data_IF_184373945003
#
_entry.id   IF_184373945003
#
_cell.length_a   1.000
_cell.length_b   1.000
_cell.length_c   1.000
_cell.angle_alpha   90.00
_cell.angle_beta   90.00
_cell.angle_gamma   90.00
#
_symmetry.space_group_name_H-M   'P 1'
#
loop_
_entity.id
_entity.type
_entity.pdbx_description
1 polymer ?
#
# COMPACT_ATOMS: atom_id res chain seq x y z
N UNK A 1 -31.88 -32.77 -6.21
CA UNK A 1 -29.81 -32.66 -6.17
C UNK A 1 -29.77 -31.97 -7.52
N UNK A 2 -28.96 -30.46 -7.33
CA UNK A 2 -29.06 -29.48 -8.38
C UNK A 2 -27.91 -30.09 -9.42
N UNK A 3 -28.38 -30.73 -10.69
CA UNK A 3 -27.33 -31.00 -11.54
C UNK A 3 -26.84 -29.68 -12.38
N UNK A 4 -25.53 -29.36 -12.91
CA UNK A 4 -25.10 -28.33 -13.64
C UNK A 4 -24.95 -29.22 -15.37
N UNK A 5 -25.71 -28.43 -16.16
CA UNK A 5 -25.60 -29.28 -17.53
C UNK A 5 -24.90 -27.52 -18.30
N UNK A 6 -23.79 -28.29 -19.43
CA UNK A 6 -23.06 -26.93 -20.04
C UNK A 6 -23.54 -27.79 -21.78
N UNK A 7 -24.00 -26.66 -21.92
CA UNK A 7 -24.71 -26.66 -23.49
C UNK A 7 -23.63 -26.06 -24.45
N UNK A 8 -22.77 -26.46 -25.14
CA UNK A 8 -21.98 -25.65 -26.63
C UNK A 8 -22.23 -25.92 -28.09
N UNK A 9 -23.16 -25.09 -27.94
CA UNK A 9 -23.97 -25.02 -29.40
C UNK A 9 -24.61 -23.70 -30.14
N UNK A 10 -23.73 -23.22 -31.02
CA UNK A 10 -23.34 -21.40 -31.21
C UNK A 10 -23.33 -20.51 -30.50
N UNK A 11 -24.24 -20.81 -29.25
CA UNK A 11 -24.10 -19.77 -27.94
C UNK A 11 -23.58 -20.25 -26.56
N UNK A 12 -22.31 -20.94 -26.00
CA UNK A 12 -22.38 -21.18 -24.58
C UNK A 12 -23.21 -20.94 -23.88
N UNK A 13 -23.81 -21.67 -23.24
CA UNK A 13 -24.22 -21.65 -21.77
C UNK A 13 -24.62 -22.62 -20.76
N UNK A 14 -24.57 -22.64 -19.65
CA UNK A 14 -25.08 -23.47 -18.52
C UNK A 14 -26.69 -23.65 -18.52
N UNK A 15 -27.19 -24.49 -17.66
CA UNK A 15 -28.73 -24.57 -17.13
C UNK A 15 -28.57 -25.28 -15.27
N UNK A 16 -29.29 -24.67 -14.63
CA UNK A 16 -29.20 -25.60 -13.25
C UNK A 16 -30.52 -26.25 -12.78
N UNK A 17 -30.33 -27.51 -12.69
CA UNK A 17 -31.69 -28.15 -12.05
C UNK A 17 -32.64 -28.43 -13.19
N UNK A 18 -33.98 -28.85 -13.04
CA UNK A 18 -34.70 -29.54 -14.00
C UNK A 18 -35.10 -28.72 -15.26
N UNK A 19 -35.06 -27.38 -15.12
CA UNK A 19 -35.74 -26.62 -15.94
C UNK A 19 -35.00 -25.92 -17.11
N UNK A 20 -35.51 -27.18 -18.12
CA UNK A 20 -34.19 -26.70 -19.48
C UNK A 20 -34.72 -25.51 -20.08
N UNK A 21 -35.52 -24.66 -19.57
CA UNK A 21 -36.41 -23.60 -19.98
C UNK A 21 -35.22 -22.43 -19.48
N UNK A 22 -34.68 -22.17 -18.49
CA UNK A 22 -33.52 -20.97 -17.85
C UNK A 22 -32.01 -21.45 -18.50
N UNK A 23 -31.74 -20.56 -19.27
CA UNK A 23 -30.68 -20.72 -19.86
C UNK A 23 -29.33 -19.56 -19.03
N UNK A 24 -28.19 -20.05 -18.74
CA UNK A 24 -27.34 -18.87 -18.51
C UNK A 24 -26.35 -19.06 -18.79
N UNK A 25 -26.47 -17.63 -20.12
CA UNK A 25 -24.98 -17.72 -20.55
C UNK A 25 -23.52 -17.37 -19.50
N UNK A 26 -22.88 -17.73 -19.78
CA UNK A 26 -21.35 -17.03 -19.61
C UNK A 26 -21.25 -15.61 -20.31
N UNK A 27 -21.09 -14.70 -19.15
CA UNK A 27 -20.30 -13.32 -18.96
C UNK A 27 -19.01 -13.52 -19.58
N UNK A 28 -18.79 -13.42 -20.95
CA UNK A 28 -17.91 -13.12 -21.61
C UNK A 28 -17.70 -11.55 -21.24
N UNK A 29 -16.91 -11.55 -20.19
CA UNK A 29 -15.69 -9.94 -19.86
C UNK A 29 -14.78 -10.21 -20.91
N UNK A 30 -14.93 -9.51 -22.30
CA UNK A 30 -14.21 -9.13 -22.88
C UNK A 30 -13.77 -8.01 -22.10
N UNK A 31 -12.32 -7.93 -21.13
CA UNK A 31 -12.42 -7.23 -20.69
C UNK A 31 -11.37 -5.84 -21.70
N UNK A 32 -11.90 -5.06 -22.01
CA UNK A 32 -11.74 -3.81 -22.55
C UNK A 32 -12.11 -2.98 -20.91
N UNK A 33 -10.77 -2.73 -20.80
CA UNK A 33 -9.97 -1.47 -20.12
C UNK A 33 -10.96 -0.49 -19.74
N UNK A 34 -11.95 -0.46 -19.56
CA UNK A 34 -12.34 1.40 -19.33
C UNK A 34 -13.34 1.40 -17.76
N UNK A 35 -12.18 1.97 -17.10
CA UNK A 35 -11.91 2.08 -15.83
C UNK A 35 -13.23 3.02 -15.47
N UNK A 36 -14.53 2.16 -15.17
CA UNK A 36 -15.15 3.39 -13.85
C UNK A 36 -15.86 2.27 -13.03
N UNK A 37 -15.10 3.01 -12.00
CA UNK A 37 -15.00 2.39 -10.65
C UNK A 37 -15.20 4.09 -9.67
N UNK A 38 -16.37 4.36 -9.53
CA UNK A 38 -16.48 5.96 -8.90
C UNK A 38 -16.81 5.72 -7.33
N UNK A 39 -16.23 4.80 -6.88
CA UNK A 39 -17.16 4.54 -5.53
C UNK A 39 -16.37 3.92 -3.97
N UNK A 40 -15.02 3.60 -4.36
CA UNK A 40 -14.37 3.37 -3.29
C UNK A 40 -12.97 3.87 -2.92
N UNK A 41 -12.28 4.67 -3.72
CA UNK A 41 -11.21 5.13 -4.24
C UNK A 41 -11.45 6.60 -3.41
N UNK A 42 -12.43 7.22 -3.27
CA UNK A 42 -12.74 8.77 -2.79
C UNK A 42 -12.88 8.43 -1.21
N UNK A 43 -13.16 7.33 -0.81
CA UNK A 43 -12.85 7.48 0.59
C UNK A 43 -11.33 7.55 1.11
N UNK A 44 -10.97 6.55 1.18
CA UNK A 44 -9.24 6.27 0.84
C UNK A 44 -8.18 7.47 0.89
N UNK A 45 -8.89 8.00 -0.29
CA UNK A 45 -8.18 9.36 -1.25
C UNK A 45 -8.80 10.82 0.73
N UNK A 46 -9.83 10.68 1.08
CA UNK A 46 -9.92 11.67 1.71
C UNK A 46 -9.32 11.16 3.58
N UNK A 47 -9.30 10.01 3.66
CA UNK A 47 -8.83 9.66 4.71
C UNK A 47 -7.30 9.78 4.48
N UNK A 48 -6.69 9.46 3.67
CA UNK A 48 -4.82 9.89 3.32
C UNK A 48 -4.69 11.19 3.40
N UNK A 49 -5.48 12.42 3.27
CA UNK A 49 -6.00 13.85 2.90
C UNK A 49 -5.64 14.06 4.40
N UNK A 50 -6.75 13.58 5.22
CA UNK A 50 -6.78 13.56 6.37
C UNK A 50 -5.70 13.02 7.45
N UNK A 51 -5.32 12.21 7.56
CA UNK A 51 -4.02 11.64 8.22
C UNK A 51 -2.35 11.93 7.76
N UNK A 52 -2.56 11.82 6.82
CA UNK A 52 -1.11 12.34 5.94
C UNK A 52 -0.80 13.70 5.08
N UNK A 53 -1.41 14.62 4.80
CA UNK A 53 -1.70 15.47 3.98
C UNK A 53 -1.92 16.91 5.53
N UNK A 54 -2.70 16.36 6.23
CA UNK A 54 -3.50 17.22 7.19
C UNK A 54 -1.81 18.43 8.06
N UNK A 55 -0.86 17.71 8.25
CA UNK A 55 0.39 18.88 8.89
C UNK A 55 1.67 19.26 7.42
N UNK A 56 0.99 18.92 5.96
CA UNK A 56 1.90 19.14 4.89
C UNK A 56 1.41 20.87 4.57
N UNK A 57 2.05 21.42 4.24
CA UNK A 57 2.09 22.71 3.79
C UNK A 57 2.55 22.77 2.31
N UNK A 58 0.91 22.66 1.92
CA UNK A 58 0.51 22.67 0.55
C UNK A 58 0.17 24.45 0.05
N UNK A 59 0.97 24.77 -1.16
CA UNK A 59 1.08 25.94 -2.12
C UNK A 59 -0.02 27.02 -1.79
N UNK A 60 -0.61 28.10 -1.37
CA UNK A 60 -1.33 28.64 -1.17
C UNK A 60 -1.91 29.24 -3.07
N UNK A 61 -0.61 29.10 -3.33
CA UNK A 61 -1.15 29.67 -5.18
C UNK A 61 -1.28 28.23 -6.09
N UNK A 62 -2.20 27.16 -5.43
CA UNK A 62 -2.77 26.33 -6.05
C UNK A 62 -4.16 26.38 -6.33
N UNK A 63 -4.51 26.12 -7.10
CA UNK A 63 -6.09 26.41 -7.29
C UNK A 63 -6.48 25.27 -6.75
N UNK A 64 -7.74 24.95 -6.56
CA UNK A 64 -8.61 23.52 -6.03
C UNK A 64 -8.55 22.36 -6.61
N UNK A 65 -8.78 22.75 -7.80
CA UNK A 65 -8.28 21.59 -8.97
C UNK A 65 -7.34 21.03 -9.00
N UNK A 66 -5.74 22.11 -9.15
CA UNK A 66 -4.89 21.53 -8.96
C UNK A 66 -4.26 20.96 -7.10
N UNK A 67 -4.78 21.55 -6.51
CA UNK A 67 -4.99 20.60 -5.00
C UNK A 67 -5.32 19.71 -5.13
N UNK A 68 -6.48 19.38 -5.37
CA UNK A 68 -7.05 18.28 -5.68
C UNK A 68 -6.55 16.87 -6.61
N UNK A 69 -5.49 17.31 -7.58
CA UNK A 69 -4.93 16.75 -8.49
C UNK A 69 -3.55 15.96 -8.00
N UNK A 70 -3.21 17.04 -7.21
CA UNK A 70 -1.59 16.72 -6.46
C UNK A 70 -2.08 15.57 -5.50
N UNK A 71 -3.34 16.18 -4.48
CA UNK A 71 -3.57 14.77 -3.97
C UNK A 71 -3.26 13.56 -3.84
N UNK A 72 -4.35 13.40 -5.53
CA UNK A 72 -4.69 12.05 -5.91
C UNK A 72 -3.00 11.85 -6.37
N UNK A 73 -2.32 12.52 -6.98
CA UNK A 73 -1.00 11.90 -7.99
C UNK A 73 -0.62 11.62 -6.20
N UNK A 74 -0.34 12.33 -5.24
CA UNK A 74 0.65 11.57 -3.68
C UNK A 74 0.27 10.41 -3.12
N UNK A 75 -0.82 10.05 -3.24
CA UNK A 75 -2.19 8.92 -3.10
C UNK A 75 -1.81 7.80 -3.72
N UNK A 76 -1.75 8.23 -5.05
CA UNK A 76 -1.02 7.04 -6.48
C UNK A 76 0.33 6.95 -5.76
N UNK A 77 0.79 7.47 -5.58
CA UNK A 77 2.40 7.27 -5.22
C UNK A 77 2.64 7.15 -3.80
N UNK A 78 1.58 6.80 -2.60
CA UNK A 78 2.21 6.80 -1.47
C UNK A 78 2.79 5.79 -0.97
N UNK A 79 3.57 5.00 -1.87
CA UNK A 79 4.32 3.73 -0.94
C UNK A 79 5.24 4.01 -1.21
N UNK A 80 5.99 4.95 -1.76
CA UNK A 80 7.53 5.53 -2.21
C UNK A 80 7.45 6.95 -1.46
N UNK A 81 6.69 6.95 -0.72
CA UNK A 81 7.22 7.96 0.76
C UNK A 81 7.27 6.92 2.02
N UNK A 82 8.29 7.15 2.89
CA UNK A 82 7.89 6.97 4.24
C UNK A 82 7.22 7.35 4.96
N UNK A 83 6.71 6.01 5.55
CA UNK A 83 5.68 6.69 6.59
C UNK A 83 6.00 6.31 8.17
N UNK A 84 5.42 6.36 9.37
CA UNK A 84 5.27 6.26 10.51
C UNK A 84 5.32 4.76 10.44
N UNK A 85 4.64 4.31 10.32
CA UNK A 85 4.31 2.89 10.06
C UNK A 85 5.08 1.80 9.00
N UNK A 86 6.14 2.69 7.88
CA UNK A 86 6.74 1.84 7.07
C UNK A 86 7.94 2.89 6.45
N UNK A 87 8.73 2.41 7.35
CA UNK A 87 9.78 3.43 7.11
C UNK A 87 10.51 3.10 6.22
N UNK A 88 11.59 3.73 5.40
CA UNK A 88 12.47 3.49 4.26
C UNK A 88 13.19 2.30 4.30
N UNK A 89 14.24 2.00 6.26
CA UNK A 89 14.69 1.19 6.37
C UNK A 89 14.81 -0.05 6.35
N UNK A 90 13.81 -0.59 5.70
CA UNK A 90 13.77 -2.18 5.84
C UNK A 90 13.90 -2.33 4.37
N UNK A 91 15.10 -2.06 4.00
CA UNK A 91 14.92 -2.40 2.62
C UNK A 91 15.35 -4.25 2.05
N UNK A 92 14.58 -5.34 1.97
CA UNK A 92 14.91 -6.40 2.08
C UNK A 92 15.97 -6.93 0.87
N UNK A 93 17.15 -7.51 1.38
CA UNK A 93 18.04 -7.94 1.07
C UNK A 93 19.88 -6.68 1.55
N UNK A 94 19.45 -5.50 2.38
CA UNK A 94 20.44 -4.66 2.82
C UNK A 94 20.57 -5.07 4.14
N UNK A 95 20.12 -6.33 4.54
CA UNK A 95 20.82 -6.79 5.64
C UNK A 95 22.16 -6.26 6.38
N UNK A 96 22.66 -6.08 7.49
CA UNK A 96 24.39 -6.02 7.85
C UNK A 96 24.47 -6.93 8.64
N UNK A 97 25.24 -7.96 8.60
CA UNK A 97 25.54 -9.04 9.03
C UNK A 97 26.96 -8.87 10.25
N UNK A 98 26.98 -7.59 11.31
CA UNK A 98 27.90 -7.69 11.76
C UNK A 98 28.23 -8.57 12.90
N UNK A 99 29.41 -9.11 12.43
CA UNK A 99 30.11 -10.25 13.02
C UNK A 99 31.47 -9.77 14.03
N UNK A 100 30.83 -9.99 15.40
CA UNK A 100 32.38 -9.10 16.22
C UNK A 100 33.51 -9.78 16.47
N UNK A 101 34.71 -9.69 16.30
CA UNK A 101 36.05 -10.13 16.45
C UNK A 101 36.17 -10.23 17.91
N UNK A 102 35.91 -11.32 18.60
CA UNK A 102 35.51 -11.35 20.31
C UNK A 102 37.13 -12.98 20.32
N UNK A 103 37.64 -13.42 19.43
CA UNK A 103 38.90 -13.53 18.85
C UNK A 103 40.24 -13.31 19.85
N UNK A 104 40.73 -14.04 20.81
CA UNK A 104 41.86 -13.53 20.97
C UNK A 104 43.07 -12.98 19.77
N UNK A 105 43.70 -11.95 20.19
CA UNK A 105 44.03 -10.95 21.37
C UNK A 105 42.95 -10.09 21.46
N UNK A 106 41.42 -10.01 20.74
CA UNK A 106 40.65 -8.48 21.12
C UNK A 106 39.46 -9.15 21.63
N UNK A 107 39.57 -9.31 23.06
CA UNK A 107 38.53 -9.19 23.54
C UNK A 107 37.45 -8.07 23.48
N UNK A 108 35.73 -8.28 23.40
CA UNK A 108 35.45 -7.17 23.39
C UNK A 108 35.46 -5.85 24.71
N UNK A 109 35.72 -4.95 23.94
CA UNK A 109 36.03 -3.96 24.97
C UNK A 109 34.48 -3.63 25.66
N UNK A 110 34.56 -3.42 27.00
CA UNK A 110 33.42 -2.96 27.66
C UNK A 110 33.52 -1.91 27.79
N UNK A 111 32.51 -1.15 27.28
CA UNK A 111 32.45 0.37 27.00
C UNK A 111 32.42 0.95 28.07
N UNK A 112 32.98 2.06 28.50
CA UNK A 112 32.68 2.95 29.58
C UNK A 112 31.73 3.58 29.61
N UNK A 113 31.01 4.11 30.55
CA UNK A 113 30.25 4.78 30.88
C UNK A 113 29.92 5.90 29.83
N UNK A 114 28.71 6.06 29.00
CA UNK A 114 28.20 7.12 28.40
C UNK A 114 28.99 8.55 29.15
N UNK A 115 30.22 9.54 28.49
CA UNK A 115 29.83 10.27 29.30
C UNK A 115 28.34 11.54 29.20
N UNK A 116 28.45 12.06 30.26
CA UNK A 116 27.68 12.66 31.03
C UNK A 116 26.88 13.93 29.69
N UNK A 117 25.52 13.90 29.25
CA UNK A 117 25.18 14.39 28.43
C UNK A 117 25.47 15.63 28.27
N UNK A 118 25.65 16.72 27.30
CA UNK A 118 25.65 18.47 27.66
C UNK A 118 24.50 19.24 28.67
N UNK A 119 24.30 20.25 29.22
CA UNK A 119 22.78 20.47 29.85
C UNK A 119 21.80 20.60 28.70
N UNK A 120 22.48 21.43 26.81
CA UNK A 120 22.14 21.79 25.99
C UNK A 120 21.20 20.69 25.31
N UNK A 121 21.82 19.21 25.13
CA UNK A 121 21.44 18.05 24.78
C UNK A 121 20.51 17.48 25.55
N UNK A 122 20.71 17.59 26.86
CA UNK A 122 19.27 17.00 28.00
C UNK A 122 18.03 18.36 27.45
N UNK A 123 18.07 19.46 27.22
CA UNK A 123 17.07 20.25 26.93
C UNK A 123 16.29 19.91 25.87
N UNK A 124 17.03 19.11 24.49
CA UNK A 124 16.21 18.97 22.90
C UNK A 124 16.07 17.65 22.64
N UNK A 125 15.84 16.94 24.02
CA UNK A 125 15.12 15.55 24.23
C UNK A 125 13.85 15.83 24.53
#
# INVERSE_FOLDING_TARGET
MYGIDLHNNKDRYFTIGDNKGQKFAFLLFKRQITVSKVAPVSLELERFKSEQLNEAEISLHLTDSQQNELSALLYDHREAFASDKEPLEAIIGHEVDIILNIERPYPPLLRRPAYPESPKSIEAL
#
